data_IF_515414022172
#
_entry.id   IF_515414022172
#
_cell.length_a   1.000
_cell.length_b   1.000
_cell.length_c   1.000
_cell.angle_alpha   90.00
_cell.angle_beta   90.00
_cell.angle_gamma   90.00
#
_symmetry.space_group_name_H-M   'P 1'
#
loop_
_entity.id
_entity.type
_entity.pdbx_description
1 polymer ?
#
# COMPACT_ATOMS: atom_id res chain seq x y z
N UNK A 1 -9.95 -17.80 27.74
CA UNK A 1 -10.31 -16.67 28.06
C UNK A 1 -8.84 -16.26 27.87
N UNK A 2 -8.32 -16.12 26.61
CA UNK A 2 -7.11 -16.09 26.23
C UNK A 2 -6.32 -14.47 26.12
N UNK A 3 -5.52 -15.22 26.65
CA UNK A 3 -4.57 -13.76 27.66
C UNK A 3 -4.01 -12.63 26.50
N UNK A 4 -4.60 -12.26 25.43
CA UNK A 4 -4.07 -11.39 24.35
C UNK A 4 -4.29 -9.75 24.45
N UNK A 5 -5.46 -9.58 26.13
CA UNK A 5 -5.90 -8.10 26.47
C UNK A 5 -4.86 -7.27 27.12
N UNK A 6 -3.43 -7.92 27.76
CA UNK A 6 -2.67 -7.39 29.38
C UNK A 6 -1.92 -6.42 28.64
N UNK A 7 -1.25 -6.52 27.46
CA UNK A 7 0.16 -5.38 26.92
C UNK A 7 -0.01 -4.62 26.32
N UNK A 8 -1.35 -3.41 26.85
CA UNK A 8 -1.86 -2.44 26.10
C UNK A 8 -1.68 -1.24 27.18
N UNK A 9 -0.54 -1.45 28.31
CA UNK A 9 -0.14 -0.48 29.34
C UNK A 9 0.93 0.12 29.30
N UNK A 10 1.65 0.66 28.17
CA UNK A 10 2.94 1.54 27.99
C UNK A 10 2.98 2.66 27.05
N UNK A 11 2.10 3.33 26.92
CA UNK A 11 1.50 4.13 26.04
C UNK A 11 3.06 5.30 25.84
N UNK A 12 3.95 4.69 25.10
CA UNK A 12 4.93 5.72 24.22
C UNK A 12 4.00 6.70 23.78
N UNK A 13 4.78 7.98 24.22
CA UNK A 13 5.02 9.11 23.99
C UNK A 13 4.41 9.57 22.53
N UNK A 14 3.31 9.84 22.04
CA UNK A 14 2.92 10.20 20.18
C UNK A 14 4.30 10.97 20.09
N UNK A 15 4.82 11.63 21.10
CA UNK A 15 5.51 12.91 20.37
C UNK A 15 7.21 12.62 19.29
N UNK A 16 7.58 11.55 19.63
CA UNK A 16 8.72 10.83 18.67
C UNK A 16 8.54 9.93 17.75
N UNK A 17 7.45 9.86 17.41
CA UNK A 17 7.10 8.53 15.64
C UNK A 17 7.45 9.48 14.59
N UNK A 18 8.98 9.39 14.23
CA UNK A 18 9.28 9.89 12.61
C UNK A 18 8.47 8.99 11.80
N UNK A 19 7.97 10.27 11.06
CA UNK A 19 7.12 9.92 10.02
C UNK A 19 5.48 9.96 9.78
N UNK A 20 4.91 10.76 11.09
CA UNK A 20 3.67 10.75 11.42
C UNK A 20 3.28 12.42 11.36
N UNK A 21 2.83 13.03 10.35
CA UNK A 21 2.35 14.12 10.06
C UNK A 21 1.66 15.03 11.52
N UNK A 22 1.94 16.46 11.29
CA UNK A 22 1.47 17.51 12.24
C UNK A 22 0.05 17.46 12.63
N UNK A 23 -0.65 17.09 11.40
CA UNK A 23 -2.21 16.59 11.03
C UNK A 23 -2.69 15.38 11.54
N UNK A 24 -2.29 14.14 11.50
CA UNK A 24 -2.49 13.36 11.86
C UNK A 24 -2.07 13.03 13.76
N UNK A 25 -1.09 13.74 14.33
CA UNK A 25 -0.78 13.77 15.71
C UNK A 25 -1.65 14.66 15.89
N UNK A 26 -2.85 15.36 15.56
CA UNK A 26 -3.66 16.58 16.20
C UNK A 26 -5.46 15.70 15.72
N UNK A 27 -5.01 14.83 15.71
CA UNK A 27 -6.19 13.58 15.41
C UNK A 27 -6.13 12.31 16.03
N UNK A 28 -4.95 12.46 16.67
CA UNK A 28 -4.45 10.86 18.17
C UNK A 28 -3.92 9.88 16.82
N UNK A 29 -3.64 10.10 15.50
CA UNK A 29 -2.85 8.94 14.30
C UNK A 29 -1.74 9.07 14.79
N UNK A 30 -1.31 7.66 15.18
CA UNK A 30 -0.53 6.95 15.30
C UNK A 30 0.61 6.57 13.83
N UNK A 31 0.05 6.79 12.78
CA UNK A 31 0.60 6.28 11.61
C UNK A 31 -0.03 7.29 10.86
N UNK A 32 0.76 7.31 9.57
CA UNK A 32 0.81 8.15 8.44
C UNK A 32 -0.16 6.97 7.39
N UNK A 33 -1.54 6.90 6.93
CA UNK A 33 -2.01 6.42 6.40
C UNK A 33 -2.36 6.77 4.67
N UNK A 34 -1.61 7.90 4.02
CA UNK A 34 -1.03 8.55 3.40
C UNK A 34 -1.18 7.83 1.66
N UNK A 35 -0.28 6.79 2.27
CA UNK A 35 0.32 6.23 1.42
C UNK A 35 -0.52 5.21 0.63
N UNK A 36 -1.36 3.87 1.70
CA UNK A 36 -2.19 3.44 1.31
C UNK A 36 -3.03 3.96 1.11
N UNK A 37 -3.82 5.09 1.42
CA UNK A 37 -4.76 5.18 0.68
C UNK A 37 -4.91 6.07 -0.70
N UNK A 38 -3.98 6.63 -1.03
CA UNK A 38 -3.63 6.79 -2.53
C UNK A 38 -3.35 5.64 -3.01
N UNK A 39 -3.12 4.17 -2.82
CA UNK A 39 -2.96 3.27 -3.64
C UNK A 39 -4.61 2.40 -3.51
N UNK A 40 -5.42 3.01 -2.91
CA UNK A 40 -6.56 2.54 -2.84
C UNK A 40 -7.67 3.24 -3.53
N UNK A 41 -7.04 4.45 -3.62
CA UNK A 41 -8.10 5.20 -4.73
C UNK A 41 -7.39 4.90 -6.15
N UNK A 42 -5.64 4.70 -6.30
CA UNK A 42 -6.00 4.20 -7.93
C UNK A 42 -7.00 2.80 -8.23
N UNK A 43 -7.03 2.14 -7.30
CA UNK A 43 -7.17 0.45 -7.71
C UNK A 43 -9.53 1.03 -7.29
N UNK A 44 -9.84 1.51 -6.46
CA UNK A 44 -11.12 2.11 -6.92
C UNK A 44 -12.02 3.08 -7.99
N UNK A 45 -11.00 3.55 -8.93
CA UNK A 45 -11.12 4.06 -9.68
C UNK A 45 -10.61 3.20 -11.05
N UNK A 46 -10.24 2.58 -11.24
CA UNK A 46 -10.17 1.54 -12.08
C UNK A 46 -11.52 -0.23 -11.63
N UNK A 47 -11.62 -0.51 -10.26
CA UNK A 47 -13.18 -1.05 -10.20
C UNK A 47 -14.48 -0.01 -10.27
N UNK A 48 -14.52 0.66 -10.40
CA UNK A 48 -15.58 1.83 -10.20
C UNK A 48 -15.96 2.04 -11.77
N UNK A 49 -15.30 1.86 -12.85
CA UNK A 49 -14.98 1.99 -14.56
C UNK A 49 -15.58 0.69 -14.80
N UNK A 50 -15.09 -0.16 -14.34
CA UNK A 50 -15.30 -1.74 -14.60
C UNK A 50 -16.72 -2.39 -14.01
N UNK A 51 -17.43 -1.43 -13.08
CA UNK A 51 -18.48 -1.61 -12.51
C UNK A 51 -18.50 -3.15 -11.74
N UNK A 52 -17.16 -3.18 -10.92
CA UNK A 52 -17.52 -4.55 -10.15
C UNK A 52 -16.53 -5.60 -11.14
N UNK A 53 -15.96 -6.75 -10.48
CA UNK A 53 -15.64 -7.94 -10.55
C UNK A 53 -16.69 -8.95 -10.54
N UNK A 54 -16.81 -9.60 -11.82
CA UNK A 54 -17.91 -10.34 -12.17
C UNK A 54 -17.91 -11.91 -11.38
N UNK A 55 -16.44 -12.19 -11.47
CA UNK A 55 -16.22 -13.75 -10.68
C UNK A 55 -15.09 -13.52 -9.61
N UNK A 56 -14.97 -14.19 -8.51
CA UNK A 56 -13.82 -14.70 -7.65
C UNK A 56 -12.08 -14.57 -8.64
N UNK A 57 -12.36 -15.65 -9.72
CA UNK A 57 -11.22 -15.66 -10.28
C UNK A 57 -10.78 -14.14 -11.31
N UNK A 58 -11.55 -13.69 -11.39
CA UNK A 58 -11.40 -12.81 -12.81
C UNK A 58 -11.05 -11.26 -11.37
N UNK A 59 -11.33 -11.35 -10.45
CA UNK A 59 -11.02 -10.08 -9.04
C UNK A 59 -9.41 -10.66 -8.84
N UNK A 60 -9.33 -12.38 -8.42
CA UNK A 60 -7.90 -12.11 -8.17
C UNK A 60 -6.62 -12.13 -9.44
N UNK A 61 -7.60 -12.73 -10.71
CA UNK A 61 -6.32 -12.14 -11.82
C UNK A 61 -5.97 -10.60 -12.08
N UNK A 62 -7.05 -9.52 -12.07
CA UNK A 62 -7.22 -8.32 -12.36
C UNK A 62 -6.08 -7.68 -10.85
N UNK A 63 -6.35 -8.28 -9.59
CA UNK A 63 -5.49 -7.22 -8.56
C UNK A 63 -4.42 -7.90 -8.29
N UNK A 64 -3.64 -9.21 -8.77
CA UNK A 64 -2.65 -10.17 -9.09
C UNK A 64 -2.01 -9.50 -10.50
N UNK A 65 -2.60 -8.78 -11.42
CA UNK A 65 -1.95 -7.96 -12.55
C UNK A 65 -1.56 -6.59 -11.87
N UNK A 66 -2.37 -6.10 -11.19
CA UNK A 66 -2.65 -4.73 -11.03
C UNK A 66 -1.35 -4.93 -10.01
N UNK A 67 -1.15 -4.97 -8.84
CA UNK A 67 0.39 -5.79 -7.96
C UNK A 67 1.11 -5.87 -8.68
N UNK A 68 1.39 -6.55 -10.50
CA UNK A 68 2.74 -6.37 -11.34
C UNK A 68 2.40 -4.91 -11.77
N UNK A 69 1.92 -4.74 -12.36
CA UNK A 69 2.14 -3.41 -13.43
C UNK A 69 2.62 -2.57 -11.91
N UNK A 70 1.81 -2.16 -11.18
CA UNK A 70 2.66 -0.93 -10.19
C UNK A 70 3.97 -1.02 -9.90
N UNK A 71 4.35 -2.68 -9.76
CA UNK A 71 5.55 -2.60 -9.00
C UNK A 71 6.50 -2.78 -10.10
N UNK A 72 6.20 -3.32 -11.50
CA UNK A 72 7.49 -3.65 -12.19
C UNK A 72 7.65 -2.81 -13.57
N UNK A 73 6.34 -2.56 -13.87
CA UNK A 73 6.21 -1.62 -15.15
C UNK A 73 5.68 0.12 -15.20
N UNK A 74 5.28 0.54 -13.77
CA UNK A 74 4.52 1.99 -13.94
C UNK A 74 5.88 2.65 -13.14
N UNK A 75 6.37 3.15 -13.84
CA UNK A 75 7.13 4.20 -13.15
C UNK A 75 6.67 5.25 -12.19
N UNK A 76 7.37 4.75 -10.79
CA UNK A 76 6.93 6.39 -9.79
C UNK A 76 7.27 7.76 -9.82
N UNK A 77 6.09 9.05 -10.25
CA UNK A 77 6.24 9.76 -10.59
C UNK A 77 7.52 10.62 -8.93
N UNK A 78 7.02 9.93 -8.18
CA UNK A 78 8.10 10.79 -7.03
C UNK A 78 9.19 10.20 -7.19
N UNK A 79 9.78 8.79 -7.57
CA UNK A 79 10.53 7.96 -7.31
C UNK A 79 11.49 8.03 -8.57
N UNK A 80 11.09 8.35 -9.72
CA UNK A 80 11.59 8.38 -11.16
C UNK A 80 12.03 6.94 -11.61
N UNK A 81 11.72 5.73 -11.24
CA UNK A 81 11.88 4.32 -11.29
C UNK A 81 10.71 3.51 -10.37
N UNK A 82 10.45 2.24 -11.14
CA UNK A 82 9.60 1.40 -10.72
C UNK A 82 9.45 1.18 -9.28
N UNK A 83 8.88 0.94 -8.37
CA UNK A 83 9.03 0.78 -6.70
C UNK A 83 9.70 -0.88 -6.44
N UNK A 84 9.56 -1.76 -7.65
CA UNK A 84 10.32 -3.25 -7.67
C UNK A 84 11.96 -2.49 -7.33
N UNK A 85 12.44 -1.77 -8.81
CA UNK A 85 13.39 -1.31 -8.69
C UNK A 85 13.81 -0.34 -7.28
N UNK A 86 13.56 0.37 -6.66
CA UNK A 86 13.74 1.09 -5.75
C UNK A 86 14.42 -0.37 -4.59
N UNK A 87 12.83 -0.70 -4.35
CA UNK A 87 13.01 -1.96 -3.49
C UNK A 87 14.47 -3.12 -3.97
N UNK A 88 14.97 -2.61 -4.98
CA UNK A 88 16.04 -4.03 -5.25
C UNK A 88 15.76 -4.93 -5.79
N UNK A 89 14.86 -5.22 -5.96
CA UNK A 89 13.75 -6.74 -6.71
C UNK A 89 13.92 -6.18 -8.23
N UNK A 90 14.61 -8.06 -8.31
CA UNK A 90 15.06 -7.83 -9.52
C UNK A 90 13.69 -8.02 -10.88
N UNK A 91 13.25 -7.26 -11.56
CA UNK A 91 12.39 -7.73 -12.45
C UNK A 91 12.20 -8.38 -13.13
N UNK A 92 11.64 -10.06 -12.73
CA UNK A 92 10.67 -10.93 -13.80
C UNK A 92 11.05 -10.98 -15.23
N UNK A 93 11.07 -9.53 -15.30
CA UNK A 93 10.75 -9.58 -16.94
C UNK A 93 11.59 -8.98 -18.22
N UNK A 94 13.16 -8.66 -17.27
CA UNK A 94 14.29 -8.12 -17.53
C UNK A 94 14.94 -9.37 -18.13
N UNK A 95 14.62 -10.63 -17.56
CA UNK A 95 15.06 -11.73 -18.22
C UNK A 95 14.37 -12.05 -20.20
N UNK A 96 15.73 -11.89 -21.05
CA UNK A 96 15.42 -11.69 -22.15
C UNK A 96 14.53 -13.07 -22.95
N UNK A 97 14.06 -13.13 -24.02
CA UNK A 97 13.59 -13.77 -25.18
C UNK A 97 14.55 -14.01 -26.12
#
# INVERSE_FOLDING_TARGET
MSPLSQEASQGKKIDDLFGVPIACKKHGLNYNNNAIERHDDDFKQRSNIMRGFKSKNSGSAFTELGRIVYNFVRTHLGLGKTPADEAGLKNPMCYGF
#
